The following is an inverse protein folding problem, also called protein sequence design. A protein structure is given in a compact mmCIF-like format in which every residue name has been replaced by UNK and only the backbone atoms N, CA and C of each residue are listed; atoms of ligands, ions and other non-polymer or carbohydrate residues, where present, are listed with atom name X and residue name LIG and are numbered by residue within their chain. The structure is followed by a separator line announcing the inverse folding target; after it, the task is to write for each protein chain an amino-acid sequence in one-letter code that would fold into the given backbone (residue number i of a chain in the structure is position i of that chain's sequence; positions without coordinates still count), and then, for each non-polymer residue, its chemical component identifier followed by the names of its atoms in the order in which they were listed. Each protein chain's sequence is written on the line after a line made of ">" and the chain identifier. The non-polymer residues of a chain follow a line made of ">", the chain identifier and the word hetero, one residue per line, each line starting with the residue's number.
data_IF_321209673782
#
_entry.id   IF_321209673782
#
_cell.length_a   1.000
_cell.length_b   1.000
_cell.length_c   1.000
_cell.angle_alpha   90.00
_cell.angle_beta   90.00
_cell.angle_gamma   90.00
#
_symmetry.space_group_name_H-M   'P 1'
#
loop_
_entity.id
_entity.type
_entity.pdbx_description
1 polymer ?
#
# COMPACT_ATOMS: atom_id res chain seq x y z
N UNK A 1 48.26 42.02 -20.43
CA UNK A 1 46.88 41.45 -21.34
C UNK A 1 46.81 40.81 -21.64
N UNK A 2 45.16 40.37 -21.70
CA UNK A 2 44.39 39.48 -21.81
C UNK A 2 44.91 38.02 -20.77
N UNK A 3 43.83 37.18 -20.19
CA UNK A 3 42.35 37.51 -20.54
C UNK A 3 41.77 36.63 -19.74
N UNK A 4 40.89 36.75 -18.72
CA UNK A 4 40.12 35.97 -17.45
C UNK A 4 39.40 35.43 -18.72
N UNK A 5 38.87 33.67 -19.04
CA UNK A 5 38.54 32.95 -19.13
C UNK A 5 37.50 32.53 -18.98
N UNK A 6 36.29 33.33 -18.21
CA UNK A 6 35.43 33.35 -17.82
C UNK A 6 34.35 32.31 -17.78
N UNK A 7 34.53 30.68 -17.44
CA UNK A 7 33.98 29.67 -17.67
C UNK A 7 32.41 30.06 -17.72
N UNK A 8 31.53 30.33 -18.11
CA UNK A 8 30.05 30.44 -18.06
C UNK A 8 29.87 28.82 -18.27
N UNK A 9 29.87 28.14 -16.94
CA UNK A 9 29.00 27.13 -16.71
C UNK A 9 27.80 27.43 -16.56
N UNK A 10 26.91 27.68 -17.83
CA UNK A 10 25.78 27.32 -18.18
C UNK A 10 25.05 26.73 -16.87
N UNK A 11 24.06 27.36 -16.13
CA UNK A 11 23.44 26.82 -15.13
C UNK A 11 22.16 26.48 -15.87
N UNK A 12 22.30 25.80 -16.59
CA UNK A 12 21.30 24.52 -17.07
C UNK A 12 19.92 24.76 -16.45
N UNK A 13 18.79 25.70 -16.26
CA UNK A 13 18.12 25.55 -15.17
C UNK A 13 17.26 24.42 -15.41
N UNK A 14 17.54 23.76 -14.20
CA UNK A 14 16.82 22.66 -13.26
C UNK A 14 15.67 23.21 -13.45
N UNK A 15 14.47 23.01 -14.70
CA UNK A 15 13.04 23.55 -14.32
C UNK A 15 12.68 22.01 -12.70
N UNK A 16 12.11 23.24 -12.11
CA UNK A 16 11.62 22.48 -10.63
C UNK A 16 10.69 21.35 -11.21
N UNK A 17 11.51 20.26 -10.77
CA UNK A 17 10.22 18.90 -10.92
C UNK A 17 9.11 19.56 -10.77
N UNK A 18 8.27 19.06 -11.38
CA UNK A 18 6.45 19.97 -10.95
C UNK A 18 6.68 18.96 -9.97
N UNK A 19 6.33 19.28 -8.37
CA UNK A 19 5.68 18.75 -7.75
C UNK A 19 4.37 17.86 -7.53
N UNK A 20 4.07 16.92 -8.03
CA UNK A 20 3.11 15.95 -7.84
C UNK A 20 2.33 16.41 -7.25
N UNK A 21 1.35 17.66 -7.31
CA UNK A 21 0.61 18.00 -6.07
C UNK A 21 -0.53 16.82 -5.94
N UNK A 22 -0.57 16.36 -4.52
CA UNK A 22 -1.60 15.47 -4.24
C UNK A 22 -3.22 16.08 -5.71
N UNK A 23 -3.47 15.69 -6.57
CA UNK A 23 -5.26 16.42 -7.09
C UNK A 23 -5.56 16.23 -6.34
N UNK A 24 -6.78 16.90 -6.09
CA UNK A 24 -8.42 16.91 -5.32
C UNK A 24 -8.97 15.91 -5.63
N UNK A 25 -8.87 15.16 -6.87
CA UNK A 25 -9.78 14.25 -7.40
C UNK A 25 -8.81 12.52 -6.47
N UNK A 26 -7.62 13.04 -6.72
CA UNK A 26 -6.64 11.59 -6.19
C UNK A 26 -7.37 11.95 -4.14
N UNK A 27 -7.10 12.63 -3.96
CA UNK A 27 -7.30 13.11 -2.09
C UNK A 27 -9.02 12.40 -2.15
N UNK A 28 -9.97 12.45 -3.15
CA UNK A 28 -11.57 12.18 -2.88
C UNK A 28 -11.83 10.53 -3.25
N UNK A 29 -10.93 9.93 -4.35
CA UNK A 29 -10.50 8.83 -4.77
C UNK A 29 -10.27 7.84 -3.13
N UNK A 30 -8.77 8.71 -3.21
CA UNK A 30 -8.51 7.86 -1.37
C UNK A 30 -9.95 7.91 -0.39
N UNK A 31 -10.20 8.96 -0.17
CA UNK A 31 -11.26 9.20 1.16
C UNK A 31 -12.33 7.73 0.36
N UNK A 32 -12.70 7.54 -0.89
CA UNK A 32 -13.72 6.69 -1.04
C UNK A 32 -13.44 5.30 -1.04
N UNK A 33 -12.18 5.36 -0.97
CA UNK A 33 -11.53 3.14 -1.06
C UNK A 33 -11.44 3.19 0.62
N UNK A 34 -11.15 4.22 1.46
CA UNK A 34 -11.40 4.12 2.90
C UNK A 34 -12.65 3.76 3.38
N UNK A 35 -13.66 4.42 2.53
CA UNK A 35 -15.06 4.59 2.89
C UNK A 35 -15.98 3.06 3.15
N UNK A 36 -15.54 2.65 1.42
CA UNK A 36 -15.70 1.59 0.94
C UNK A 36 -14.77 0.32 1.59
N UNK A 37 -13.92 0.30 2.13
CA UNK A 37 -13.28 -0.40 2.78
C UNK A 37 -14.14 -0.50 4.13
N UNK A 38 -14.19 0.12 4.88
CA UNK A 38 -14.29 0.40 6.53
C UNK A 38 -16.08 -0.36 5.93
N UNK A 39 -16.94 0.42 4.96
CA UNK A 39 -17.99 -0.29 5.13
C UNK A 39 -18.33 -1.68 4.98
N UNK A 40 -17.14 -2.60 4.27
CA UNK A 40 -17.17 -4.16 3.94
C UNK A 40 -17.09 -4.55 5.23
N UNK A 41 -16.27 -4.00 6.35
CA UNK A 41 -15.71 -4.16 7.79
C UNK A 41 -16.60 -3.63 8.96
N UNK A 42 -17.51 -3.46 8.45
CA UNK A 42 -18.82 -2.54 10.05
C UNK A 42 -19.37 -3.18 9.97
N UNK A 43 -20.10 -4.22 9.53
CA UNK A 43 -21.02 -5.15 10.07
C UNK A 43 -20.76 -5.89 11.56
N UNK A 44 -18.70 -6.25 11.21
CA UNK A 44 -18.08 -7.18 12.17
C UNK A 44 -18.04 -6.31 13.05
N UNK A 45 -17.55 -5.05 12.77
CA UNK A 45 -17.18 -4.24 13.83
C UNK A 45 -17.85 -3.80 15.20
N UNK A 46 -19.38 -3.99 14.85
CA UNK A 46 -20.77 -4.18 15.44
C UNK A 46 -20.99 -5.41 16.47
N UNK A 47 -20.35 -6.54 16.42
CA UNK A 47 -20.60 -7.58 16.96
C UNK A 47 -20.00 -6.84 18.08
N UNK A 48 -20.80 -7.48 19.61
CA UNK A 48 -20.09 -7.41 21.46
C UNK A 48 -18.83 -8.56 21.06
N UNK A 49 -18.88 -9.54 20.90
CA UNK A 49 -18.18 -10.68 20.85
C UNK A 49 -16.79 -10.45 20.60
N UNK A 50 -16.31 -9.36 19.46
CA UNK A 50 -14.94 -9.42 19.26
C UNK A 50 -13.91 -8.54 20.29
N UNK A 51 -13.50 -9.24 20.34
CA UNK A 51 -12.49 -8.93 21.17
C UNK A 51 -11.66 -7.22 20.83
N UNK A 52 -11.02 -6.37 21.61
CA UNK A 52 -10.57 -5.58 21.01
C UNK A 52 -9.47 -5.11 19.93
N UNK A 53 -8.37 -6.46 20.11
CA UNK A 53 -7.76 -6.22 18.59
C UNK A 53 -7.80 -7.09 17.64
N UNK A 54 -9.35 -8.14 17.79
CA UNK A 54 -9.68 -8.11 16.11
C UNK A 54 -10.45 -7.04 15.92
N UNK A 55 -11.19 -6.12 16.41
CA UNK A 55 -11.65 -4.89 15.86
C UNK A 55 -10.49 -4.13 15.50
N UNK A 56 -9.30 -3.69 15.93
CA UNK A 56 -8.03 -3.06 15.97
C UNK A 56 -7.93 -3.68 13.81
N UNK A 57 -7.98 -5.26 14.17
CA UNK A 57 -7.23 -5.46 13.03
C UNK A 57 -7.95 -5.40 11.70
N UNK A 58 -9.76 -5.76 11.76
CA UNK A 58 -10.39 -5.78 10.80
C UNK A 58 -10.50 -3.94 10.48
N UNK A 59 -10.49 -3.12 11.00
CA UNK A 59 -10.46 -1.83 11.20
C UNK A 59 -9.10 -1.41 9.83
N UNK A 60 -8.38 -1.82 10.68
CA UNK A 60 -7.00 -1.84 10.04
C UNK A 60 -7.26 -2.60 8.27
N UNK A 61 -7.00 -3.88 8.20
CA UNK A 61 -7.52 -4.61 6.91
C UNK A 61 -8.50 -3.35 6.06
N UNK A 62 -9.51 -3.21 6.62
CA UNK A 62 -11.12 -2.11 5.79
C UNK A 62 -10.38 -0.77 5.12
N UNK A 63 -9.20 -0.38 6.15
CA UNK A 63 -8.72 0.96 5.60
C UNK A 63 -7.23 0.46 4.52
N UNK A 64 -6.42 -0.08 5.37
CA UNK A 64 -5.59 -0.50 4.12
C UNK A 64 -6.02 -1.04 2.82
N UNK A 65 -7.34 -1.34 3.32
CA UNK A 65 -7.44 -3.12 1.93
C UNK A 65 -7.98 -2.13 1.11
N UNK A 66 -8.66 -0.88 1.61
CA UNK A 66 -9.72 0.32 0.86
C UNK A 66 -8.83 1.10 -0.03
N UNK A 67 -7.61 1.50 0.91
CA UNK A 67 -6.56 2.46 0.11
C UNK A 67 -5.77 1.60 -1.05
N UNK A 68 -5.39 0.12 -0.69
CA UNK A 68 -5.42 -0.61 -1.71
C UNK A 68 -5.35 -0.39 -2.99
N UNK A 69 -6.72 -0.61 -2.88
CA UNK A 69 -7.76 -0.72 -4.24
C UNK A 69 -7.62 -0.05 -4.92
N UNK A 70 -7.26 0.88 -4.70
CA UNK A 70 -6.79 2.64 -5.51
C UNK A 70 -5.76 2.67 -6.69
N UNK A 71 -4.94 1.50 -5.97
CA UNK A 71 -3.50 1.64 -6.28
C UNK A 71 -3.53 1.25 -7.92
N UNK A 72 -4.14 -0.33 -8.25
CA UNK A 72 -4.35 -0.53 -10.04
C UNK A 72 -4.80 0.57 -10.72
N UNK A 73 -5.55 0.95 -10.70
CA UNK A 73 -6.57 1.55 -11.78
C UNK A 73 -5.80 3.27 -11.69
N UNK A 74 -5.44 4.16 -10.43
CA UNK A 74 -4.68 5.22 -10.66
C UNK A 74 -3.59 5.00 -11.16
N UNK A 75 -2.41 4.46 -10.99
CA UNK A 75 -1.26 3.45 -11.82
C UNK A 75 -1.16 2.94 -12.94
N UNK A 76 -2.79 2.52 -13.21
CA UNK A 76 -2.71 2.26 -14.70
C UNK A 76 -3.01 3.30 -16.12
N UNK A 77 -3.74 4.26 -15.64
CA UNK A 77 -4.06 5.75 -15.58
C UNK A 77 -2.61 6.65 -15.84
N UNK A 78 -2.07 6.47 -14.94
CA UNK A 78 -0.66 7.24 -15.20
C UNK A 78 0.29 6.67 -16.00
N UNK A 79 0.22 5.40 -16.21
CA UNK A 79 1.50 4.92 -16.79
C UNK A 79 0.95 4.72 -18.65
N UNK A 80 -0.62 5.27 -18.28
CA UNK A 80 -1.06 5.60 -19.95
C UNK A 80 -0.64 7.12 -20.52
N UNK A 81 -0.38 8.04 -19.59
CA UNK A 81 0.64 9.42 -19.70
C UNK A 81 2.13 9.20 -19.72
N UNK A 82 2.63 8.66 -18.77
CA UNK A 82 4.40 8.69 -18.74
C UNK A 82 4.61 7.09 -19.12
N UNK A 83 5.93 7.20 -19.82
CA UNK A 83 6.76 5.87 -20.04
C UNK A 83 8.04 5.70 -19.30
N UNK A 84 7.48 5.89 -18.21
CA UNK A 84 8.93 5.50 -16.86
C UNK A 84 8.90 4.15 -16.31
N UNK A 85 9.65 4.09 -15.88
CA UNK A 85 10.29 2.76 -15.26
C UNK A 85 9.26 3.10 -13.94
N UNK A 86 8.57 2.25 -13.72
CA UNK A 86 8.04 2.21 -11.76
C UNK A 86 9.23 2.37 -11.10
N UNK A 87 9.10 2.91 -10.10
CA UNK A 87 9.75 3.19 -8.55
C UNK A 87 9.10 2.00 -7.49
N UNK A 88 10.13 1.25 -6.57
CA UNK A 88 9.92 0.73 -5.26
C UNK A 88 8.11 0.88 -4.28
N UNK A 89 8.04 1.80 -4.55
CA UNK A 89 7.00 2.59 -3.91
C UNK A 89 5.35 2.23 -4.24
N UNK A 90 5.62 2.29 -6.04
CA UNK A 90 4.54 2.46 -6.67
C UNK A 90 4.11 0.87 -7.12
N UNK A 91 5.23 0.41 -7.90
CA UNK A 91 4.79 -1.08 -7.32
C UNK A 91 5.12 -2.41 -6.28
N UNK A 92 5.13 -1.90 -5.32
CA UNK A 92 4.28 -2.16 -3.95
C UNK A 92 2.83 -1.48 -3.47
N UNK A 93 2.73 -0.53 -4.14
CA UNK A 93 1.11 -0.33 -4.03
C UNK A 93 0.62 -1.08 -4.74
N UNK A 94 1.13 -1.13 -6.51
CA UNK A 94 -0.05 -1.67 -6.97
C UNK A 94 0.39 -3.31 -6.98
N UNK A 95 1.03 -4.31 -6.61
CA UNK A 95 1.02 -5.16 -6.13
C UNK A 95 0.15 -5.73 -4.59
N UNK A 96 0.05 -5.20 -3.89
CA UNK A 96 -1.08 -5.01 -2.67
C UNK A 96 -2.33 -4.78 -2.82
N UNK A 97 -2.33 -3.90 -4.03
CA UNK A 97 -4.30 -3.16 -4.74
C UNK A 97 -4.47 -4.71 -5.96
N UNK A 98 -3.43 -5.38 -6.51
CA UNK A 98 -3.73 -6.32 -7.15
C UNK A 98 -4.14 -7.61 -6.23
N UNK A 99 -3.63 -7.45 -5.10
CA UNK A 99 -3.94 -8.71 -4.27
C UNK A 99 -5.63 -7.91 -3.51
N UNK A 100 -6.02 -7.20 -3.31
CA UNK A 100 -7.14 -6.51 -3.00
C UNK A 100 -8.44 -6.76 -3.88
N UNK A 101 -7.98 -6.55 -5.20
CA UNK A 101 -8.49 -6.34 -6.41
C UNK A 101 -8.95 -7.70 -6.37
N UNK A 102 -8.08 -9.07 -6.49
CA UNK A 102 -8.66 -10.06 -6.19
C UNK A 102 -9.39 -10.70 -5.45
N UNK A 103 -9.15 -10.80 -4.23
CA UNK A 103 -9.90 -10.95 -2.95
C UNK A 103 -11.16 -10.03 -2.97
N UNK A 104 -11.40 -8.74 -3.17
CA UNK A 104 -12.26 -7.96 -2.36
C UNK A 104 -13.24 -8.54 -3.55
N UNK A 105 -13.95 -8.79 -5.13
CA UNK A 105 -14.49 -9.29 -6.12
C UNK A 105 -15.35 -10.96 -4.76
N UNK A 106 -14.93 -11.52 -4.19
CA UNK A 106 -15.94 -12.60 -3.86
C UNK A 106 -16.33 -12.44 -2.03
N UNK A 107 -15.55 -11.41 -1.57
CA UNK A 107 -15.81 -10.91 -0.41
C UNK A 107 -17.39 -9.90 -0.43
N UNK A 108 -17.19 -9.19 -1.36
CA UNK A 108 -18.51 -8.04 -1.88
C UNK A 108 -19.66 -9.23 -2.36
N UNK A 109 -19.49 -9.93 -2.90
CA UNK A 109 -20.45 -10.87 -3.57
C UNK A 109 -21.03 -11.52 -2.44
N UNK A 110 -19.95 -12.24 -1.88
CA UNK A 110 -20.69 -13.09 -0.20
C UNK A 110 -21.77 -12.02 1.26
N UNK A 111 -20.61 -10.37 0.66
CA UNK A 111 -21.16 -9.84 1.98
C UNK A 111 -23.00 -9.24 0.88
N UNK A 112 -23.21 -9.02 -0.11
CA UNK A 112 -24.21 -8.83 -0.42
C UNK A 112 -25.20 -9.84 -0.40
N UNK A 113 -24.68 -11.52 -0.33
CA UNK A 113 -25.44 -12.13 -0.04
C UNK A 113 -25.69 -12.60 1.60
N UNK A 114 -25.33 -11.29 2.57
CA UNK A 114 -25.38 -10.98 4.23
C UNK A 114 -24.32 -11.91 4.97
N UNK A 115 -23.86 -12.73 4.37
CA UNK A 115 -22.60 -12.99 5.30
C UNK A 115 -21.46 -12.30 5.86
N UNK A 116 -20.97 -12.67 6.87
CA UNK A 116 -20.26 -11.58 7.53
C UNK A 116 -18.59 -12.01 6.73
N UNK A 117 -17.76 -11.25 6.75
CA UNK A 117 -16.38 -10.97 6.52
C UNK A 117 -15.63 -11.62 7.05
N UNK A 118 -15.59 -12.47 8.71
CA UNK A 118 -14.88 -13.27 9.00
C UNK A 118 -15.32 -14.82 8.61
N UNK A 119 -16.79 -14.96 8.22
CA UNK A 119 -16.95 -16.16 7.73
C UNK A 119 -16.55 -16.78 6.65
N UNK A 120 -16.21 -15.90 5.60
CA UNK A 120 -15.75 -16.52 4.38
C UNK A 120 -14.06 -16.51 4.78
N UNK A 121 -13.90 -17.75 3.63
CA UNK A 121 -12.52 -17.95 3.49
C UNK A 121 -11.75 -17.00 2.34
N UNK A 122 -12.27 -16.06 1.66
CA UNK A 122 -12.06 -15.21 1.18
C UNK A 122 -11.25 -13.94 2.24
N UNK A 123 -12.45 -13.50 3.33
CA UNK A 123 -11.78 -12.82 4.02
C UNK A 123 -10.86 -12.70 5.20
N UNK A 124 -10.80 -14.04 5.45
CA UNK A 124 -9.55 -14.09 6.02
C UNK A 124 -8.40 -14.67 5.18
N UNK A 125 -8.09 -15.23 4.09
CA UNK A 125 -7.38 -15.00 3.06
C UNK A 125 -6.89 -13.86 2.92
N UNK A 126 -7.88 -12.40 2.78
CA UNK A 126 -7.57 -11.26 2.71
C UNK A 126 -6.93 -10.88 3.83
N UNK A 127 -7.25 -10.89 5.05
CA UNK A 127 -6.89 -10.60 6.27
C UNK A 127 -5.65 -10.78 6.78
N UNK A 128 -5.17 -12.10 6.66
CA UNK A 128 -4.06 -12.91 6.64
C UNK A 128 -3.16 -12.73 5.89
N UNK A 129 -4.05 -12.77 4.75
CA UNK A 129 -2.36 -12.82 3.13
C UNK A 129 -2.14 -12.06 2.76
N UNK A 130 -2.96 -11.36 3.17
CA UNK A 130 -2.02 -9.35 2.31
C UNK A 130 -1.57 -9.23 3.25
N UNK A 131 -1.46 -9.03 4.64
CA UNK A 131 0.03 -8.69 5.31
C UNK A 131 1.04 -9.42 5.11
N UNK A 132 0.81 -10.79 5.41
CA UNK A 132 1.85 -11.66 5.00
C UNK A 132 2.85 -11.54 4.03
N UNK A 133 2.33 -11.12 2.69
CA UNK A 133 2.90 -11.20 1.05
C UNK A 133 3.32 -9.66 1.33
N UNK A 134 2.62 -8.83 2.04
CA UNK A 134 3.65 -7.12 2.48
C UNK A 134 4.74 -7.90 3.43
N UNK A 135 4.88 -8.18 4.01
CA UNK A 135 5.93 -8.73 4.49
C UNK A 135 7.02 -9.01 3.81
N UNK A 136 6.95 -10.22 3.02
CA UNK A 136 7.78 -10.82 2.07
C UNK A 136 8.05 -10.23 1.03
N UNK A 137 7.19 -8.98 0.44
CA UNK A 137 7.74 -8.52 -0.45
C UNK A 137 8.43 -7.31 -0.22
N UNK A 138 8.49 -6.94 1.00
CA UNK A 138 9.21 -5.93 2.09
C UNK A 138 10.75 -6.56 2.15
N UNK A 139 10.89 -7.74 2.59
CA UNK A 139 11.75 -8.50 2.53
C UNK A 139 12.75 -8.72 1.54
N UNK A 140 12.09 -9.14 0.75
CA UNK A 140 12.62 -9.21 -0.74
C UNK A 140 13.46 -8.06 -1.64
N UNK A 141 12.38 -6.81 -1.06
CA UNK A 141 12.58 -5.78 -1.83
C UNK A 141 14.49 -5.22 -0.68
N UNK A 142 14.38 -5.19 0.30
CA UNK A 142 15.32 -5.40 1.62
C UNK A 142 16.26 -5.88 1.06
N UNK A 143 16.43 -7.35 0.97
CA UNK A 143 17.42 -8.23 0.30
C UNK A 143 17.82 -7.06 -0.90
N UNK A 144 16.90 -7.53 -1.96
CA UNK A 144 17.45 -7.17 -3.40
C UNK A 144 17.95 -5.13 -3.14
N UNK A 145 18.07 -4.61 -2.29
CA UNK A 145 18.39 -3.41 -2.25
C UNK A 145 20.02 -3.18 -1.63
N UNK A 146 20.41 -4.39 -0.75
CA UNK A 146 21.26 -4.57 -0.37
C UNK A 146 22.54 -5.42 -1.33
N UNK A 147 22.07 -5.80 -2.50
CA UNK A 147 22.60 -6.82 -3.91
C UNK A 147 22.93 -5.46 -4.52
N UNK A 148 22.20 -4.36 -4.71
CA UNK A 148 22.28 -3.60 -5.79
C UNK A 148 23.78 -2.31 -5.84
N UNK A 149 24.81 -1.96 -6.26
CA UNK A 149 25.79 -0.75 -6.02
C UNK A 149 25.19 0.31 -5.54
N UNK A 150 24.74 1.18 -4.68
CA UNK A 150 24.11 2.18 -4.52
C UNK A 150 24.40 3.86 -5.64
N UNK A 151 24.50 3.38 -7.03
CA UNK A 151 25.13 4.68 -7.87
C UNK A 151 23.90 5.38 -8.74
N UNK A 152 22.76 5.72 -7.63
CA UNK A 152 22.22 6.86 -8.24
C UNK A 152 21.69 7.71 -7.51
N UNK A 153 21.99 9.09 -7.74
CA UNK A 153 21.69 10.41 -7.14
C UNK A 153 20.35 10.58 -6.24
N UNK A 154 19.76 10.64 -5.00
CA UNK A 154 19.00 10.34 -4.49
C UNK A 154 17.88 11.57 -4.83
N UNK A 155 17.13 11.69 -6.17
CA UNK A 155 15.76 11.94 -6.68
C UNK A 155 14.91 12.06 -5.31
N UNK A 156 14.67 13.67 -5.00
CA UNK A 156 13.10 13.38 -4.51
C UNK A 156 12.07 12.49 -4.59
N UNK A 157 11.54 11.65 -3.60
CA UNK A 157 10.50 10.76 -3.76
C UNK A 157 9.33 11.84 -4.25
N UNK A 158 8.48 10.99 -4.96
CA UNK A 158 7.16 11.56 -5.66
C UNK A 158 6.28 11.67 -4.38
N UNK A 159 4.95 12.16 -4.47
CA UNK A 159 4.10 12.37 -3.71
C UNK A 159 3.44 10.49 -3.31
N UNK A 160 3.20 9.75 -4.73
CA UNK A 160 2.67 8.60 -4.58
C UNK A 160 3.27 7.65 -4.42
N UNK A 161 4.80 7.65 -4.75
CA UNK A 161 5.99 6.97 -4.02
C UNK A 161 6.20 6.91 -2.45
N UNK A 162 6.03 7.29 -1.66
CA UNK A 162 6.26 7.86 -0.49
C UNK A 162 5.04 7.74 0.20
N UNK A 163 3.77 7.13 -0.35
CA UNK A 163 2.26 6.70 -0.05
C UNK A 163 2.49 5.35 -0.57
N UNK A 164 2.97 4.72 -1.30
CA UNK A 164 2.84 3.19 -1.51
C UNK A 164 4.14 2.56 -0.26
N UNK A 165 5.31 3.47 0.00
CA UNK A 165 6.01 2.96 1.47
C UNK A 165 5.65 3.07 2.40
N UNK A 166 4.72 4.11 2.20
CA UNK A 166 3.76 3.66 4.23
C UNK A 166 2.89 2.72 4.08
N UNK A 167 2.40 2.58 3.07
CA UNK A 167 1.31 1.70 2.59
C UNK A 167 1.66 0.27 3.08
N UNK A 168 3.07 0.24 2.22
CA UNK A 168 3.74 -1.42 2.88
C UNK A 168 4.17 -1.47 4.06
N UNK A 169 4.67 -0.25 4.60
CA UNK A 169 5.13 0.13 6.12
C UNK A 169 3.73 -0.48 6.71
N UNK A 170 2.72 0.06 6.88
CA UNK A 170 1.43 -0.20 7.48
C UNK A 170 1.17 -1.50 7.17
N UNK A 171 0.84 -2.13 6.00
CA UNK A 171 0.78 -3.96 6.14
C UNK A 171 1.58 -4.77 6.55
N UNK A 172 3.54 -4.31 6.59
CA UNK A 172 4.09 -5.45 7.35
C UNK A 172 4.41 -5.49 8.74
N UNK A 173 4.11 -4.07 8.97
CA UNK A 173 3.56 -3.89 10.70
C UNK A 173 2.29 -4.57 11.17
N UNK A 174 1.30 -4.67 10.03
CA UNK A 174 -0.20 -5.47 10.65
C UNK A 174 -0.15 -6.75 10.68
N UNK A 175 1.24 -7.10 9.44
CA UNK A 175 1.38 -8.64 9.21
C UNK A 175 2.44 -9.22 10.26
N UNK A 176 3.37 -8.49 10.79
CA UNK A 176 4.37 -8.95 12.05
C UNK A 176 3.03 -9.01 12.76
N UNK A 177 2.07 -8.14 13.44
CA UNK A 177 1.20 -7.93 14.43
C UNK A 177 0.32 -9.83 14.25
N UNK A 178 -0.18 -9.32 13.51
CA UNK A 178 -0.66 -10.84 12.79
C UNK A 178 -0.01 -12.05 13.12
N UNK A 179 0.87 -12.42 12.67
CA UNK A 179 2.02 -13.42 12.73
C UNK A 179 2.57 -13.40 14.68
N UNK A 180 2.87 -12.26 15.38
CA UNK A 180 2.72 -12.62 16.46
C UNK A 180 1.94 -12.74 17.19
N UNK A 181 0.37 -12.35 16.85
CA UNK A 181 -0.93 -13.43 17.76
C UNK A 181 -0.99 -14.73 17.30
N UNK A 182 -0.66 -15.35 16.17
CA UNK A 182 -0.50 -16.28 15.80
C UNK A 182 0.23 -17.56 16.44
N UNK A 183 1.75 -16.69 16.49
CA UNK A 183 2.25 -17.55 17.11
C UNK A 183 2.44 -17.29 19.42
N UNK A 184 1.71 -16.62 19.47
CA UNK A 184 1.81 -16.07 20.79
C UNK A 184 0.06 -17.20 21.36
N UNK A 185 -0.63 -17.50 20.44
CA UNK A 185 -2.19 -18.83 20.13
C UNK A 185 -1.55 -20.27 20.59
N UNK A 186 -0.53 -20.43 19.32
CA UNK A 186 0.55 -21.62 19.58
C UNK A 186 0.82 -21.97 20.55
N UNK A 187 2.33 -20.96 20.94
CA UNK A 187 3.23 -21.07 22.63
C UNK A 187 1.87 -21.13 23.45
N UNK A 188 0.84 -20.88 23.69
CA UNK A 188 0.56 -20.40 25.06
C UNK A 188 -1.00 -21.46 25.16
N UNK A 189 -0.97 -22.44 24.35
CA UNK A 189 -1.96 -23.05 23.99
C UNK A 189 -1.79 -24.64 24.21
N UNK A 190 -0.16 -25.34 24.85
CA UNK A 190 0.21 -25.71 25.22
C UNK A 190 -0.04 -26.18 26.98
#
# INVERSE_FOLDING_TARGET
>A
MAGRGAGLIEKAGRRPAKAQRLTILGLMALIAGVVLGLWIVAPDLREPKQDWEGKILLTAAGVLGGLALLGPPILLWERRGRRGLWRAGRVLWFASGMASWLLWPPVIVARGQGRKFADTTSGVCFAYGTPLMAVYVTLALLAGGWLRPRRRRAKPLEGWERFGLILALAWACTGAYVLYLLYRQDLFKR
#
